data_IF_313577203867
#
_entry.id   IF_313577203867
#
_cell.length_a   1.000
_cell.length_b   1.000
_cell.length_c   1.000
_cell.angle_alpha   90.00
_cell.angle_beta   90.00
_cell.angle_gamma   90.00
#
_symmetry.space_group_name_H-M   'P 1'
#
loop_
_entity.id
_entity.type
_entity.pdbx_description
1 polymer ?
#
# COMPACT_ATOMS: atom_id res chain seq x y z
N UNK A 1 -8.30 -10.55 12.63
CA UNK A 1 -8.08 -9.30 13.00
C UNK A 1 -6.64 -9.24 13.58
N UNK A 2 -6.12 -8.62 13.00
CA UNK A 2 -4.97 -8.33 12.99
C UNK A 2 -3.74 -7.14 13.01
N UNK A 3 -2.94 -7.20 14.27
CA UNK A 3 -2.43 -5.86 14.83
C UNK A 3 -1.13 -5.18 13.66
N UNK A 4 -1.96 -4.14 13.29
CA UNK A 4 -1.18 -3.21 12.00
C UNK A 4 0.37 -2.83 12.82
N UNK A 5 0.74 -2.90 13.90
CA UNK A 5 1.65 -2.24 14.67
C UNK A 5 3.49 -3.90 14.57
N UNK A 6 2.48 -4.94 14.33
CA UNK A 6 3.48 -5.79 14.41
C UNK A 6 3.75 -5.85 12.84
N UNK A 7 2.83 -6.03 11.83
CA UNK A 7 2.44 -5.93 10.44
C UNK A 7 3.63 -4.77 9.96
N UNK A 8 3.28 -3.46 10.50
CA UNK A 8 4.89 -1.94 9.95
C UNK A 8 6.23 -2.42 10.44
N UNK A 9 6.14 -2.99 12.08
CA UNK A 9 7.46 -3.48 12.43
C UNK A 9 8.24 -4.44 11.58
N UNK A 10 7.21 -5.62 11.15
CA UNK A 10 7.72 -6.95 10.22
C UNK A 10 8.18 -5.94 8.75
N UNK A 11 7.77 -5.27 8.46
CA UNK A 11 7.93 -4.29 6.95
C UNK A 11 8.79 -3.91 7.32
N UNK A 12 9.27 -2.99 8.31
CA UNK A 12 10.13 -1.98 8.17
C UNK A 12 11.61 -2.60 8.26
N UNK A 13 11.62 -3.74 9.44
CA UNK A 13 12.67 -4.72 9.36
C UNK A 13 13.36 -5.86 7.96
N UNK A 14 11.83 -6.15 7.67
CA UNK A 14 12.17 -7.04 6.18
C UNK A 14 12.99 -6.03 5.29
N UNK A 15 12.64 -4.90 4.86
CA UNK A 15 12.92 -2.90 3.78
C UNK A 15 14.13 -3.11 4.49
N UNK A 16 14.93 -3.22 5.31
CA UNK A 16 15.90 -2.24 5.52
C UNK A 16 16.99 -3.77 5.47
N UNK A 17 16.36 -4.97 5.77
CA UNK A 17 17.46 -6.05 5.16
C UNK A 17 17.70 -6.46 3.97
N UNK A 18 16.49 -6.54 3.28
CA UNK A 18 16.32 -6.36 1.74
C UNK A 18 17.01 -5.61 1.18
N UNK A 19 17.55 -4.16 1.56
CA UNK A 19 18.41 -3.17 1.14
C UNK A 19 19.72 -3.45 1.16
N UNK A 20 19.85 -3.88 2.42
CA UNK A 20 21.73 -4.31 3.07
C UNK A 20 22.54 -4.96 2.43
N UNK A 21 21.46 -6.53 1.83
CA UNK A 21 22.19 -7.33 0.85
C UNK A 21 21.35 -8.28 0.24
N UNK A 22 21.85 -9.01 -0.85
CA UNK A 22 21.47 -9.77 -1.75
C UNK A 22 20.76 -11.58 -1.05
N UNK A 23 21.70 -11.68 -0.36
CA UNK A 23 21.22 -12.85 0.39
C UNK A 23 19.78 -12.37 1.85
N UNK A 24 20.06 -11.48 2.48
CA UNK A 24 18.92 -10.51 3.14
C UNK A 24 17.68 -10.27 2.18
N UNK A 25 17.63 -9.95 0.59
CA UNK A 25 16.64 -9.98 -0.08
C UNK A 25 16.18 -11.44 -0.72
N UNK A 26 17.26 -12.47 -0.34
CA UNK A 26 16.38 -13.84 -0.92
C UNK A 26 15.84 -14.34 0.39
N UNK A 27 16.20 -14.14 1.37
CA UNK A 27 15.50 -14.88 2.55
C UNK A 27 13.85 -13.91 2.71
N UNK A 28 14.18 -12.90 2.54
CA UNK A 28 12.72 -11.56 2.80
C UNK A 28 12.05 -12.61 1.66
N UNK A 29 12.31 -12.87 0.37
CA UNK A 29 11.41 -13.60 -0.82
C UNK A 29 10.95 -14.61 -0.11
N UNK A 30 11.48 -15.27 0.21
CA UNK A 30 11.15 -17.03 1.04
C UNK A 30 10.53 -16.55 2.41
N UNK A 31 10.75 -15.66 3.04
CA UNK A 31 9.63 -15.10 3.97
C UNK A 31 8.03 -14.75 3.26
N UNK A 32 8.18 -13.98 2.06
CA UNK A 32 6.85 -13.28 1.26
C UNK A 32 6.28 -14.24 1.29
N UNK A 33 6.85 -15.70 0.14
CA UNK A 33 6.26 -16.82 0.09
C UNK A 33 5.56 -17.23 0.77
N UNK A 34 6.36 -17.70 1.83
CA UNK A 34 5.58 -18.30 2.95
C UNK A 34 4.08 -17.75 3.76
N UNK A 35 4.48 -16.44 3.83
CA UNK A 35 3.10 -15.66 5.23
C UNK A 35 2.96 -14.54 4.10
N UNK A 36 3.37 -14.37 3.48
CA UNK A 36 2.59 -13.08 2.51
C UNK A 36 1.87 -13.29 1.37
N UNK A 37 2.11 -14.19 0.54
CA UNK A 37 1.64 -14.83 -0.68
C UNK A 37 0.61 -15.25 -0.69
N UNK A 38 0.17 -15.62 0.29
CA UNK A 38 -2.00 -15.63 0.48
C UNK A 38 -2.26 -14.73 0.38
N UNK A 39 -1.89 -13.91 1.43
CA UNK A 39 -2.90 -12.53 1.85
C UNK A 39 -3.17 -12.46 0.33
N UNK A 40 -1.55 -11.14 -0.19
CA UNK A 40 -1.35 -10.70 -1.13
C UNK A 40 -2.33 -11.52 -2.55
N UNK A 41 -2.09 -12.74 -3.04
CA UNK A 41 -3.34 -13.26 -3.84
C UNK A 41 -4.43 -13.39 -3.53
N UNK A 42 -4.62 -13.68 -2.32
CA UNK A 42 -6.54 -13.33 -2.00
C UNK A 42 -7.01 -12.21 -2.34
N UNK A 43 -6.29 -11.35 -2.07
CA UNK A 43 -7.06 -9.76 -2.49
C UNK A 43 -6.92 -9.12 -3.35
N UNK A 44 -5.45 -9.08 -4.43
CA UNK A 44 -5.03 -8.75 -5.09
C UNK A 44 -4.84 -9.82 -6.43
N UNK A 45 -5.27 -9.12 -7.48
CA UNK A 45 -5.42 -10.23 -8.68
C UNK A 45 -3.68 -10.30 -9.34
N UNK A 46 -3.22 -11.38 -9.30
CA UNK A 46 -2.30 -11.73 -10.36
C UNK A 46 -1.77 -10.81 -11.53
N UNK A 47 -2.69 -10.54 -12.22
CA UNK A 47 -3.01 -9.81 -13.38
C UNK A 47 -2.74 -8.07 -13.29
N UNK A 48 -2.57 -7.65 -12.07
CA UNK A 48 -2.27 -6.47 -11.45
C UNK A 48 -1.36 -6.37 -10.95
N UNK A 49 -0.93 -7.19 -9.84
CA UNK A 49 0.52 -7.17 -9.36
C UNK A 49 1.82 -7.53 -10.36
N UNK A 50 1.55 -8.89 -11.23
CA UNK A 50 2.90 -8.81 -12.07
C UNK A 50 2.83 -7.56 -12.72
N UNK A 51 2.32 -6.81 -13.71
CA UNK A 51 2.66 -5.83 -14.70
C UNK A 51 3.67 -4.94 -13.84
N UNK A 52 2.66 -4.31 -12.80
CA UNK A 52 3.51 -3.39 -11.85
C UNK A 52 4.55 -3.46 -11.73
N UNK A 53 5.01 -4.71 -10.91
CA UNK A 53 6.06 -5.28 -10.47
C UNK A 53 6.91 -5.50 -11.62
N UNK A 54 7.13 -5.74 -12.68
CA UNK A 54 7.91 -5.76 -14.29
C UNK A 54 8.43 -4.07 -14.35
N UNK A 55 7.15 -3.68 -14.28
CA UNK A 55 7.31 -2.29 -14.71
C UNK A 55 8.47 -1.36 -13.33
N UNK A 56 8.02 -1.86 -12.06
CA UNK A 56 9.10 -1.23 -11.03
C UNK A 56 10.38 -2.27 -11.03
N UNK A 57 10.89 -3.57 -11.63
CA UNK A 57 11.71 -3.64 -11.50
C UNK A 57 12.55 -3.73 -12.86
N UNK A 58 12.19 -3.38 -14.08
CA UNK A 58 12.60 -3.16 -14.95
C UNK A 58 13.45 -1.58 -15.20
N UNK A 59 12.87 -0.67 -14.34
CA UNK A 59 12.98 0.94 -14.33
C UNK A 59 14.37 1.34 -13.92
N UNK A 60 13.88 0.73 -12.26
CA UNK A 60 15.72 1.03 -11.97
C UNK A 60 16.42 -0.02 -11.96
N UNK A 61 16.41 -0.92 -12.57
CA UNK A 61 17.64 -1.98 -13.04
C UNK A 61 18.10 -1.15 -14.26
N UNK A 62 17.27 -0.52 -15.47
CA UNK A 62 17.64 0.01 -16.53
C UNK A 62 18.25 1.02 -16.16
N UNK A 63 17.75 2.08 -15.75
CA UNK A 63 18.61 3.43 -15.04
C UNK A 63 20.30 2.94 -14.80
N UNK A 64 19.99 1.79 -13.85
CA UNK A 64 21.53 1.12 -13.44
C UNK A 64 22.43 0.42 -13.98
N UNK A 65 21.74 -0.16 -14.87
CA UNK A 65 22.58 -0.64 -16.40
C UNK A 65 23.12 0.38 -17.24
N UNK A 66 22.76 1.95 -17.22
CA UNK A 66 23.47 3.27 -17.51
C UNK A 66 24.76 3.82 -17.22
N UNK A 67 24.08 3.51 -15.64
CA UNK A 67 25.27 4.47 -14.62
C UNK A 67 26.07 3.51 -14.04
N UNK A 68 26.31 2.26 -14.45
CA UNK A 68 27.67 1.11 -14.06
C UNK A 68 26.97 0.76 -12.69
N UNK A 69 25.91 0.75 -11.63
CA UNK A 69 25.31 0.19 -10.66
C UNK A 69 25.63 -1.23 -10.51
N UNK A 70 25.34 -1.49 -9.09
CA UNK A 70 24.75 -3.03 -9.09
C UNK A 70 23.65 -3.65 -10.04
N UNK A 71 24.16 -5.03 -10.89
CA UNK A 71 22.63 -5.31 -11.56
C UNK A 71 21.94 -6.31 -10.72
N UNK A 72 21.78 -6.52 -9.70
CA UNK A 72 21.23 -7.25 -8.43
C UNK A 72 20.20 -6.11 -8.13
N UNK A 73 20.14 -5.07 -8.24
CA UNK A 73 19.27 -3.85 -7.47
C UNK A 73 18.31 -4.44 -7.94
N UNK A 74 17.80 -4.67 -9.63
CA UNK A 74 16.24 -4.75 -9.62
C UNK A 74 16.03 -5.67 -8.66
N UNK A 75 16.36 -7.07 -8.94
CA UNK A 75 15.92 -7.83 -7.41
C UNK A 75 15.63 -7.33 -6.21
N UNK A 76 16.46 -6.49 -5.80
CA UNK A 76 16.01 -5.90 -4.31
C UNK A 76 14.64 -5.17 -3.90
N UNK A 77 14.63 -4.20 -5.53
CA UNK A 77 13.16 -3.40 -5.51
C UNK A 77 12.16 -4.83 -5.94
N UNK A 78 12.14 -5.81 -6.63
CA UNK A 78 10.93 -6.41 -6.56
C UNK A 78 10.89 -6.88 -5.80
N UNK A 79 11.95 -7.77 -4.65
CA UNK A 79 11.28 -8.04 -3.29
C UNK A 79 11.02 -6.75 -2.30
N UNK A 80 11.41 -5.95 -2.14
CA UNK A 80 10.49 -4.49 -1.77
C UNK A 80 9.31 -4.08 -2.06
N UNK A 81 9.22 -4.24 -3.45
CA UNK A 81 8.02 -4.19 -4.20
C UNK A 81 6.59 -4.92 -3.76
N UNK A 82 7.35 -6.60 -3.39
CA UNK A 82 6.01 -7.61 -2.72
C UNK A 82 5.98 -7.34 -1.76
N UNK A 83 6.72 -6.80 -0.93
CA UNK A 83 6.78 -6.60 0.46
C UNK A 83 5.39 -5.44 0.87
N UNK A 84 5.70 -4.42 -0.51
CA UNK A 84 4.70 -3.32 -0.24
C UNK A 84 3.29 -3.73 -0.33
N UNK A 85 3.22 -4.59 -1.68
CA UNK A 85 2.09 -4.81 -1.89
C UNK A 85 0.92 -5.97 -0.65
N UNK A 86 2.25 -6.68 -0.51
CA UNK A 86 1.57 -7.45 1.22
C UNK A 86 0.96 -6.72 1.67
N UNK A 87 1.55 -5.48 2.56
CA UNK A 87 0.91 -4.49 3.25
C UNK A 87 -0.21 -4.05 2.96
N UNK A 88 -0.13 -3.29 1.69
CA UNK A 88 -1.36 -2.88 1.37
C UNK A 88 -2.13 -3.50 1.32
N UNK A 89 -2.39 -4.67 0.47
CA UNK A 89 -3.63 -5.96 0.75
C UNK A 89 -3.85 -6.49 2.23
N UNK A 90 -3.11 -6.02 2.90
CA UNK A 90 -3.41 -6.25 4.34
C UNK A 90 -3.38 -5.91 4.99
N UNK A 91 -3.92 -4.44 4.87
CA UNK A 91 -4.80 -3.17 5.66
C UNK A 91 -6.06 -3.55 5.61
N UNK A 92 -7.00 -3.29 6.67
CA UNK A 92 -8.07 -2.73 7.04
C UNK A 92 -8.49 -1.29 7.20
N UNK A 93 -9.75 -1.29 6.90
CA UNK A 93 -10.35 -0.01 6.96
C UNK A 93 -10.11 0.33 8.89
N UNK A 94 -9.50 1.57 9.54
CA UNK A 94 -9.57 1.87 10.40
C UNK A 94 -7.89 1.98 11.50
N UNK A 95 -7.47 0.93 10.55
CA UNK A 95 -6.07 0.43 10.97
C UNK A 95 -4.93 1.78 10.92
N UNK A 96 -5.17 2.49 9.76
CA UNK A 96 -4.66 3.71 9.69
C UNK A 96 -4.97 4.93 10.85
N UNK A 97 -5.93 5.09 10.74
CA UNK A 97 -6.27 6.06 11.95
C UNK A 97 -6.02 5.18 13.49
N UNK A 98 -5.89 4.20 13.78
CA UNK A 98 -5.50 3.47 15.14
C UNK A 98 -4.01 4.29 15.33
N UNK A 99 -3.57 3.71 14.56
CA UNK A 99 -1.65 3.78 14.36
C UNK A 99 -1.02 5.44 14.13
N UNK A 100 -2.12 6.04 13.41
CA UNK A 100 -1.57 7.76 13.35
C UNK A 100 -1.76 8.04 14.68
N UNK A 101 -3.22 8.01 15.21
CA UNK A 101 -3.31 8.53 16.73
C UNK A 101 -2.88 8.36 17.46
N UNK A 102 -2.31 6.70 17.68
CA UNK A 102 -1.02 6.10 18.61
C UNK A 102 0.35 6.22 18.86
N UNK A 103 1.01 6.88 17.60
CA UNK A 103 2.12 7.60 17.33
C UNK A 103 2.02 8.96 17.35
N UNK A 104 1.15 9.99 16.95
CA UNK A 104 1.04 10.94 16.90
C UNK A 104 0.03 12.01 17.96
N UNK A 105 -0.51 11.31 18.94
CA UNK A 105 -1.30 11.61 19.85
C UNK A 105 -2.63 12.34 19.23
N UNK A 106 -3.71 12.20 20.03
CA UNK A 106 -5.06 12.31 19.66
C UNK A 106 -5.48 13.63 18.58
N UNK A 107 -4.56 14.97 18.86
CA UNK A 107 -4.89 16.20 17.72
C UNK A 107 -4.10 15.71 16.49
N UNK A 108 -2.85 16.27 16.56
CA UNK A 108 -2.43 15.74 14.83
C UNK A 108 -2.36 14.42 14.47
N UNK A 109 -2.32 13.37 15.22
CA UNK A 109 -2.49 12.01 14.76
C UNK A 109 -3.74 11.43 14.26
N UNK A 110 -4.44 12.09 14.56
CA UNK A 110 -6.61 12.41 14.12
C UNK A 110 -6.15 12.64 12.88
N UNK A 111 -5.93 13.88 12.73
CA UNK A 111 -5.78 14.57 11.53
C UNK A 111 -5.45 14.10 9.90
N UNK A 112 -3.78 13.15 10.53
CA UNK A 112 -3.15 12.43 9.39
C UNK A 112 -4.31 11.35 9.34
N UNK A 113 -4.44 10.17 10.81
CA UNK A 113 -5.28 9.21 10.65
C UNK A 113 -6.41 9.52 9.60
N UNK A 114 -7.01 10.12 9.77
CA UNK A 114 -8.54 10.84 8.84
C UNK A 114 -7.98 11.33 7.47
N UNK A 115 -6.81 11.82 7.25
CA UNK A 115 -6.14 11.96 6.03
C UNK A 115 -5.95 10.70 4.95
N UNK A 116 -4.61 9.78 6.03
CA UNK A 116 -4.51 8.86 5.47
C UNK A 116 -5.80 7.83 4.80
N UNK A 117 -7.22 7.45 6.05
CA UNK A 117 -7.77 6.71 5.75
C UNK A 117 -8.39 7.40 4.73
N UNK A 118 -9.43 8.35 4.68
CA UNK A 118 -9.78 8.73 2.96
C UNK A 118 -9.62 8.83 2.06
N UNK A 119 -7.98 9.25 2.16
CA UNK A 119 -6.66 8.45 0.78
C UNK A 119 -7.09 7.10 0.36
N UNK A 120 -6.51 6.27 1.36
CA UNK A 120 -6.81 5.08 0.64
C UNK A 120 -8.36 4.65 0.32
N UNK A 121 -9.56 5.05 1.12
CA UNK A 121 -10.89 4.43 0.35
C UNK A 121 -10.94 5.15 -0.67
N UNK A 122 -10.61 6.88 -0.78
CA UNK A 122 -10.62 7.45 -2.08
C UNK A 122 -9.73 6.41 -3.24
N UNK A 123 -9.18 6.11 -3.10
CA UNK A 123 -8.13 5.21 -4.15
C UNK A 123 -8.72 3.66 -4.76
N UNK A 124 -9.51 3.21 -3.73
CA UNK A 124 -10.11 1.79 -3.43
C UNK A 124 -11.38 2.60 -4.93
N UNK A 125 -12.28 3.66 -4.63
CA UNK A 125 -13.24 3.89 -5.22
C UNK A 125 -13.22 4.61 -6.75
N UNK A 126 -11.27 5.19 -6.83
CA UNK A 126 -11.38 5.57 -8.20
C UNK A 126 -11.48 3.87 -9.00
N UNK A 127 -10.82 3.14 -8.54
CA UNK A 127 -10.91 1.51 -9.47
C UNK A 127 -12.01 1.27 -10.03
N UNK A 128 -13.16 1.79 -9.37
CA UNK A 128 -14.67 0.90 -9.62
C UNK A 128 -14.70 2.59 -10.44
N UNK A 129 -14.95 3.16 -10.15
CA UNK A 129 -15.28 4.09 -10.93
C UNK A 129 -14.52 4.51 -12.58
N UNK A 130 -13.11 4.29 -12.60
CA UNK A 130 -12.92 3.75 -13.56
C UNK A 130 -13.27 2.42 -14.25
N UNK A 131 -13.54 1.31 -13.82
CA UNK A 131 -14.42 0.33 -14.92
C UNK A 131 -15.37 0.66 -15.35
N UNK A 132 -16.10 1.70 -14.23
CA UNK A 132 -17.82 2.08 -14.75
C UNK A 132 -17.29 2.69 -15.81
N UNK A 133 -16.44 3.81 -16.09
CA UNK A 133 -15.81 5.02 -17.14
C UNK A 133 -14.91 3.66 -18.60
N UNK A 134 -14.60 2.68 -18.15
CA UNK A 134 -14.14 2.23 -19.17
C UNK A 134 -15.21 1.24 -19.81
N UNK A 135 -16.65 0.72 -19.26
CA UNK A 135 -17.63 0.10 -19.65
C UNK A 135 -18.42 1.16 -20.32
N UNK A 136 -18.61 2.31 -20.19
CA UNK A 136 -19.58 3.14 -20.84
C UNK A 136 -18.53 3.52 -22.12
N UNK A 137 -17.22 4.18 -22.23
CA UNK A 137 -16.68 4.09 -23.49
C UNK A 137 -16.82 3.08 -24.63
N UNK A 138 -17.20 2.09 -24.08
CA UNK A 138 -16.97 0.56 -24.81
C UNK A 138 -18.34 0.62 -24.87
N UNK A 139 -19.64 1.14 -24.35
CA UNK A 139 -21.31 1.27 -25.38
C UNK A 139 -21.08 2.32 -26.03
N UNK A 140 -20.40 2.99 -25.99
CA UNK A 140 -20.13 4.51 -26.99
C UNK A 140 -19.30 3.91 -28.46
N UNK A 141 -19.12 2.51 -28.39
CA UNK A 141 -18.07 2.48 -29.44
C UNK A 141 -16.54 3.25 -29.20
N UNK A 142 -16.62 3.27 -28.42
CA UNK A 142 -15.25 3.91 -28.34
C UNK A 142 -13.98 3.23 -28.08
N UNK A 143 -12.89 3.08 -28.42
CA UNK A 143 -11.85 2.78 -28.03
C UNK A 143 -11.23 2.89 -26.92
N UNK A 144 -10.23 2.42 -26.07
CA UNK A 144 -9.35 3.01 -24.89
C UNK A 144 -8.19 3.75 -26.27
N UNK A 145 -8.16 4.94 -26.27
CA UNK A 145 -6.92 5.51 -26.61
C UNK A 145 -5.99 6.13 -25.97
N UNK A 146 -4.88 6.32 -25.90
CA UNK A 146 -3.97 7.36 -25.15
C UNK A 146 -4.31 8.42 -25.18
N UNK A 147 -5.20 9.10 -26.11
CA UNK A 147 -5.73 10.54 -26.80
C UNK A 147 -6.97 10.73 -25.55
N UNK A 148 -7.45 9.43 -25.10
CA UNK A 148 -8.96 9.81 -24.36
C UNK A 148 -8.59 9.92 -22.94
N UNK A 149 -7.41 9.58 -22.58
CA UNK A 149 -6.56 9.19 -21.02
C UNK A 149 -6.73 10.89 -20.36
N UNK A 150 -6.35 11.99 -21.04
CA UNK A 150 -7.00 13.19 -20.11
C UNK A 150 -8.13 13.74 -19.89
N UNK A 151 -8.47 13.28 -20.51
CA UNK A 151 -10.44 13.14 -20.60
C UNK A 151 -11.13 12.29 -19.30
N UNK A 152 -10.52 10.86 -19.64
CA UNK A 152 -10.70 9.75 -18.02
C UNK A 152 -10.16 10.89 -17.38
N UNK A 153 -9.01 11.20 -17.00
CA UNK A 153 -8.53 11.88 -15.78
C UNK A 153 -9.25 12.96 -15.24
N UNK A 154 -9.71 14.03 -16.39
CA UNK A 154 -10.54 14.96 -16.13
C UNK A 154 -11.66 14.84 -15.29
N UNK A 155 -12.32 13.96 -16.21
CA UNK A 155 -13.39 13.13 -15.08
C UNK A 155 -13.37 12.72 -13.96
N UNK A 156 -12.39 11.77 -13.76
CA UNK A 156 -12.25 11.18 -12.17
C UNK A 156 -11.34 12.11 -10.90
N UNK A 157 -10.95 13.36 -12.13
CA UNK A 157 -10.71 14.62 -11.00
C UNK A 157 -12.30 15.43 -10.19
N UNK A 158 -12.78 15.67 -11.04
CA UNK A 158 -13.89 16.66 -11.06
C UNK A 158 -14.65 15.27 -9.99
N UNK A 159 -14.94 14.09 -10.15
CA UNK A 159 -15.69 12.90 -9.49
C UNK A 159 -15.05 13.01 -7.96
N UNK A 160 -13.52 12.92 -7.60
CA UNK A 160 -12.50 12.94 -6.86
C UNK A 160 -13.13 14.44 -6.03
N UNK A 161 -13.01 15.58 -6.32
CA UNK A 161 -13.20 16.67 -6.32
C UNK A 161 -14.88 16.81 -5.61
N UNK A 162 -15.59 16.41 -6.15
CA UNK A 162 -17.43 16.45 -5.73
C UNK A 162 -17.14 15.24 -4.64
N UNK A 163 -17.16 14.16 -4.42
CA UNK A 163 -17.06 13.10 -3.75
C UNK A 163 -15.83 14.05 -2.48
N UNK A 164 -15.04 14.47 -2.68
CA UNK A 164 -14.33 15.04 -0.90
C UNK A 164 -15.25 16.10 -0.54
N UNK A 165 -16.08 17.27 -1.56
CA UNK A 165 -16.86 18.39 -1.24
C UNK A 165 -17.84 17.24 0.00
N UNK A 166 -18.01 16.55 -0.56
CA UNK A 166 -19.25 15.98 -0.10
C UNK A 166 -18.93 15.55 1.32
N UNK A 167 -17.84 14.36 1.68
CA UNK A 167 -17.11 14.30 2.23
C UNK A 167 -16.44 15.38 3.63
N UNK A 168 -16.43 16.22 2.93
CA UNK A 168 -15.98 17.94 4.05
C UNK A 168 -17.47 18.23 4.73
N UNK A 169 -18.34 18.32 3.52
CA UNK A 169 -19.71 19.07 4.11
C UNK A 169 -19.98 18.17 5.60
N UNK A 170 -20.37 16.64 4.96
CA UNK A 170 -20.75 15.73 6.28
C UNK A 170 -19.84 15.83 7.33
N UNK A 171 -18.38 16.09 7.10
CA UNK A 171 -17.11 16.32 8.74
C UNK A 171 -17.81 17.58 9.00
N UNK A 172 -18.10 18.69 8.31
CA UNK A 172 -18.23 20.22 8.69
C UNK A 172 -19.64 20.36 9.70
N UNK A 173 -21.11 19.37 8.92
CA UNK A 173 -22.24 19.09 9.83
C UNK A 173 -21.95 18.72 10.97
N UNK A 174 -21.55 18.03 11.18
CA UNK A 174 -20.73 16.85 12.30
C UNK A 174 -19.50 17.83 13.14
N UNK A 175 -19.43 18.99 13.24
CA UNK A 175 -18.84 20.18 14.26
C UNK A 175 -17.02 19.29 13.90
N UNK A 176 -16.87 18.91 13.02
CA UNK A 176 -15.24 18.35 12.73
C UNK A 176 -14.88 19.84 12.10
N UNK A 177 -13.62 20.54 12.76
CA UNK A 177 -12.93 21.55 12.41
C UNK A 177 -11.34 21.53 12.47
N UNK A 178 -10.82 20.95 13.60
CA UNK A 178 -9.62 20.06 13.32
C UNK A 178 -9.24 19.04 14.42
N UNK A 179 -8.32 17.96 14.48
CA UNK A 179 -8.55 17.20 16.07
C UNK A 179 -9.34 16.60 16.07
N UNK A 180 -9.65 15.14 16.81
CA UNK A 180 -10.35 15.04 17.46
C UNK A 180 -10.24 13.45 18.43
N UNK A 181 -10.99 12.80 19.25
CA UNK A 181 -10.67 11.97 19.74
C UNK A 181 -10.78 10.58 19.46
N UNK A 182 -10.18 9.46 19.47
CA UNK A 182 -10.32 8.21 18.76
C UNK A 182 -9.75 7.32 19.77
N UNK A 183 -10.45 6.21 20.34
CA UNK A 183 -9.66 5.38 20.72
C UNK A 183 -9.37 4.21 20.35
N UNK A 184 -8.52 3.71 19.57
CA UNK A 184 -7.41 2.72 19.15
C UNK A 184 -7.79 2.07 19.32
N UNK A 185 -8.53 1.11 18.63
CA UNK A 185 -8.49 -0.79 19.18
C UNK A 185 -7.41 -1.58 18.34
N UNK A 186 -6.70 -2.15 19.20
CA UNK A 186 -5.83 -3.16 18.64
C UNK A 186 -5.77 -4.73 19.23
N UNK A 187 -6.43 -5.48 18.30
CA UNK A 187 -6.43 -6.80 18.47
C UNK A 187 -5.33 -8.00 18.08
N UNK A 188 -4.51 -8.45 18.87
CA UNK A 188 -3.28 -8.87 18.29
C UNK A 188 -3.79 -10.38 17.94
N UNK A 189 -3.44 -10.73 16.31
CA UNK A 189 -3.80 -12.20 15.69
C UNK A 189 -2.76 -12.87 16.04
N UNK A 190 -2.64 -14.70 16.81
CA UNK A 190 -1.48 -15.29 17.06
C UNK A 190 -0.66 -15.93 16.23
N UNK A 191 -1.37 -15.31 14.44
CA UNK A 191 -0.47 -15.32 13.09
C UNK A 191 0.80 -14.19 12.64
N UNK A 192 0.35 -12.88 13.17
CA UNK A 192 0.97 -11.91 13.50
C UNK A 192 2.32 -11.87 14.44
N UNK A 193 2.29 -12.45 15.57
CA UNK A 193 2.85 -12.64 16.28
C UNK A 193 4.35 -13.79 15.83
N UNK A 194 4.01 -14.61 15.26
CA UNK A 194 4.82 -15.87 15.14
C UNK A 194 5.90 -15.01 13.74
N UNK A 195 4.66 -13.67 12.41
CA UNK A 195 5.86 -13.41 11.05
C UNK A 195 6.51 -12.54 12.11
N UNK A 196 6.33 -11.88 12.98
CA UNK A 196 7.05 -10.77 13.84
C UNK A 196 8.65 -11.41 14.02
N UNK A 197 7.92 -12.97 15.06
CA UNK A 197 9.25 -13.38 15.61
C UNK A 197 10.28 -14.22 14.09
N UNK A 198 9.63 -14.53 13.26
CA UNK A 198 10.52 -14.73 11.99
C UNK A 198 11.01 -13.64 11.49
N UNK A 199 10.64 -12.50 11.39
CA UNK A 199 11.22 -11.17 10.61
C UNK A 199 12.22 -10.62 11.51
N UNK A 200 12.34 -10.96 12.72
CA UNK A 200 13.13 -10.79 13.60
C UNK A 200 14.55 -11.62 13.73
N UNK A 201 14.13 -12.69 14.01
CA UNK A 201 15.07 -13.78 13.48
C UNK A 201 16.05 -13.36 12.20
N UNK A 202 15.19 -13.86 11.24
CA UNK A 202 15.91 -13.22 9.90
C UNK A 202 16.45 -11.94 9.92
N UNK A 203 16.11 -11.00 10.56
CA UNK A 203 17.12 -9.50 10.91
C UNK A 203 17.76 -10.41 11.53
N UNK A 204 18.21 -10.46 12.59
CA UNK A 204 19.33 -10.74 13.62
C UNK A 204 20.66 -12.00 13.30
N UNK A 205 20.05 -12.82 12.53
CA UNK A 205 21.09 -14.00 11.78
C UNK A 205 21.82 -13.27 10.36
N UNK A 206 20.95 -12.41 9.81
CA UNK A 206 21.69 -12.52 8.47
C UNK A 206 21.84 -10.27 8.36
N UNK A 207 21.77 -10.05 9.60
CA UNK A 207 22.23 -8.05 9.27
C UNK A 207 23.72 -8.25 10.36
N UNK A 208 23.79 -9.22 11.28
CA UNK A 208 25.02 -9.76 12.17
C UNK A 208 25.92 -10.80 11.43
#
# INVERSE_FOLDING_TARGET
MSDIRFRLLSLVLLSVLCFADLVGAAAVFCWWLAFGAKTTFARLSWRTVLPVLVVFCLFPSAVLFFTGGDVFYGAKIFVLALLAFWFSASLLPGELMSLFVRVFGQGMGFDLGMTAELSVQALSGVREDLFHMRSALRIKGQRFSPGAVPFLGAGLLVLSLRRSAFSASVLARRGYVSGGTYVPVFSPGAGDVVMLVFAVLLYGVLFF
#
